data_IF_914800866063
#
_entry.id   IF_914800866063
#
_cell.length_a   1.000
_cell.length_b   1.000
_cell.length_c   1.000
_cell.angle_alpha   90.00
_cell.angle_beta   90.00
_cell.angle_gamma   90.00
#
_symmetry.space_group_name_H-M   'P 1'
#
loop_
_entity.id
_entity.type
_entity.pdbx_description
1 polymer ?
#
# COMPACT_ATOMS: atom_id res chain seq x y z
N UNK A 1 10.19 6.77 -11.27
CA UNK A 1 9.46 6.24 -10.71
C UNK A 1 8.89 5.58 -11.36
N UNK A 2 7.77 4.68 -11.01
CA UNK A 2 6.51 4.88 -11.52
C UNK A 2 5.84 5.69 -10.76
N UNK A 3 4.86 6.15 -11.57
CA UNK A 3 3.97 6.78 -10.74
C UNK A 3 2.56 5.75 -10.27
N UNK A 4 3.15 5.14 -9.32
CA UNK A 4 2.33 3.99 -8.19
C UNK A 4 1.73 5.83 -7.44
N UNK A 5 0.11 6.14 -8.07
CA UNK A 5 -0.40 7.35 -7.24
C UNK A 5 -0.42 6.68 -6.11
N UNK A 6 0.41 7.46 -5.06
CA UNK A 6 0.49 6.97 -3.58
C UNK A 6 -0.83 7.93 -2.59
N UNK A 7 -1.33 6.86 -2.36
CA UNK A 7 -2.65 6.93 -0.92
C UNK A 7 -2.96 8.21 -0.74
N UNK A 8 -3.71 8.66 -1.56
CA UNK A 8 -4.59 9.83 -1.43
C UNK A 8 -5.73 10.31 0.03
N UNK A 9 -4.92 10.17 1.28
CA UNK A 9 -5.92 10.21 2.47
C UNK A 9 -6.88 11.21 2.81
N UNK A 10 -7.04 11.96 1.79
CA UNK A 10 -7.98 13.49 2.71
C UNK A 10 -8.34 14.33 1.31
N UNK A 11 -9.87 14.07 1.18
CA UNK A 11 -10.74 14.82 0.80
C UNK A 11 -10.74 16.06 -0.01
N UNK A 12 -10.27 16.65 1.62
CA UNK A 12 -9.78 18.18 1.10
C UNK A 12 -8.25 18.80 0.06
N UNK A 13 -7.57 17.61 0.07
CA UNK A 13 -6.29 18.36 -0.92
C UNK A 13 -6.41 18.02 -2.11
N UNK A 14 -7.89 17.43 -2.96
CA UNK A 14 -8.60 17.17 -4.27
C UNK A 14 -9.12 18.79 -4.57
N UNK A 15 -9.35 19.63 -3.86
CA UNK A 15 -9.91 20.86 -3.66
C UNK A 15 -9.10 21.54 -4.10
N UNK A 16 -7.51 21.73 -3.38
CA UNK A 16 -6.35 22.73 -3.46
C UNK A 16 -5.74 22.10 -5.14
N UNK A 17 -5.24 21.14 -4.90
CA UNK A 17 -5.30 20.53 -6.45
C UNK A 17 -5.68 21.21 -7.35
N UNK A 18 -7.06 21.27 -7.70
CA UNK A 18 -7.77 21.93 -8.76
C UNK A 18 -7.94 23.57 -9.08
N UNK A 19 -7.21 23.96 -7.75
CA UNK A 19 -7.23 25.43 -7.38
C UNK A 19 -6.23 26.34 -8.50
N UNK A 20 -5.26 25.51 -8.27
CA UNK A 20 -3.81 26.03 -8.92
C UNK A 20 -3.53 25.39 -10.60
N UNK A 21 -4.37 24.55 -10.57
CA UNK A 21 -3.85 23.87 -12.62
C UNK A 21 -4.20 24.57 -13.45
N UNK A 22 -3.57 25.66 -14.19
CA UNK A 22 -3.89 26.15 -15.22
C UNK A 22 -3.83 25.04 -16.52
N UNK A 23 -4.15 24.16 -15.84
CA UNK A 23 -3.94 22.94 -17.12
C UNK A 23 -5.35 22.28 -17.52
N UNK A 24 -5.49 23.60 -19.13
CA UNK A 24 -6.45 22.50 -20.02
C UNK A 24 -5.96 21.03 -20.64
N UNK A 25 -6.57 20.52 -20.42
CA UNK A 25 -6.57 18.67 -20.52
C UNK A 25 -7.77 18.26 -20.81
N UNK A 26 -8.52 18.19 -21.55
CA UNK A 26 -9.75 17.14 -21.71
C UNK A 26 -10.34 15.93 -21.51
N UNK A 27 -9.13 15.67 -20.64
CA UNK A 27 -9.68 13.75 -20.16
C UNK A 27 -8.59 13.69 -19.07
N UNK A 28 -9.13 13.28 -18.18
CA UNK A 28 -8.47 12.80 -16.78
C UNK A 28 -9.05 12.03 -15.64
N UNK A 29 -8.05 11.09 -15.58
CA UNK A 29 -7.75 9.66 -14.72
C UNK A 29 -7.15 10.17 -13.72
N UNK A 30 -8.20 9.76 -12.33
CA UNK A 30 -8.01 10.07 -10.70
C UNK A 30 -8.30 8.77 -10.61
N UNK A 31 -7.07 8.11 -9.63
CA UNK A 31 -7.16 6.80 -8.96
C UNK A 31 -7.35 6.90 -7.51
N UNK A 32 -7.88 6.89 -6.63
CA UNK A 32 -8.75 6.88 -5.59
C UNK A 32 -8.52 5.46 -5.02
N UNK A 33 -7.16 5.52 -3.94
CA UNK A 33 -7.51 4.18 -2.83
C UNK A 33 -8.57 4.08 -1.85
N UNK A 34 -9.90 3.40 -1.91
CA UNK A 34 -10.91 3.77 -0.98
C UNK A 34 -10.91 2.12 -0.07
N UNK A 35 -11.27 2.36 1.20
CA UNK A 35 -11.34 1.18 2.19
C UNK A 35 -11.84 -0.09 1.53
N UNK A 36 -12.10 -0.56 0.40
CA UNK A 36 -12.63 -1.39 -0.35
C UNK A 36 -11.82 -1.85 -1.74
N UNK A 37 -10.82 -1.58 -2.17
CA UNK A 37 -10.58 -1.35 -3.58
C UNK A 37 -9.96 -0.27 -3.73
N UNK A 38 -8.92 -0.27 -5.18
CA UNK A 38 -8.78 0.85 -5.66
C UNK A 38 -9.49 1.03 -6.41
N UNK A 39 -10.14 2.45 -6.91
CA UNK A 39 -11.55 3.04 -7.50
C UNK A 39 -11.09 4.23 -8.74
N UNK A 40 -11.32 3.72 -10.23
CA UNK A 40 -10.43 4.42 -11.51
C UNK A 40 -11.69 5.60 -11.27
N UNK A 41 -11.65 6.71 -11.75
CA UNK A 41 -12.75 8.23 -11.97
C UNK A 41 -11.89 8.54 -13.26
N UNK A 42 -13.36 8.28 -14.28
CA UNK A 42 -12.33 9.25 -15.93
C UNK A 42 -13.52 10.27 -15.83
N UNK A 43 -12.81 11.54 -16.34
CA UNK A 43 -14.02 12.69 -15.66
C UNK A 43 -13.55 13.32 -17.42
N UNK A 44 -14.80 13.84 -18.20
CA UNK A 44 -14.58 14.88 -19.34
C UNK A 44 -14.79 16.01 -18.77
N UNK A 45 -13.66 17.17 -19.35
CA UNK A 45 -14.23 18.75 -18.49
C UNK A 45 -14.92 18.67 -20.29
N UNK A 46 -16.18 19.62 -20.18
CA UNK A 46 -16.92 19.91 -21.20
C UNK A 46 -16.35 21.38 -21.11
N UNK A 47 -16.09 21.75 -22.69
CA UNK A 47 -15.41 22.80 -22.92
C UNK A 47 -16.29 24.16 -21.79
N UNK A 48 -15.78 24.64 -21.24
CA UNK A 48 -16.32 26.17 -20.61
C UNK A 48 -16.42 27.49 -22.30
N UNK A 49 -17.82 27.46 -22.36
CA UNK A 49 -17.88 28.24 -23.47
C UNK A 49 -18.28 29.80 -22.52
N UNK A 50 -16.79 30.49 -22.65
CA UNK A 50 -17.03 31.64 -21.84
C UNK A 50 -17.58 32.32 -22.73
N UNK A 51 -18.86 32.86 -22.12
CA UNK A 51 -19.67 33.98 -22.91
C UNK A 51 -19.00 35.25 -22.99
N UNK A 52 -18.63 35.71 -24.21
CA UNK A 52 -17.70 37.25 -24.63
C UNK A 52 -19.26 37.84 -24.23
N UNK A 53 -19.15 38.50 -23.41
CA UNK A 53 -19.97 39.53 -23.03
C UNK A 53 -19.40 41.02 -23.43
N UNK A 54 -19.66 41.52 -25.04
CA UNK A 54 -19.26 42.68 -25.43
C UNK A 54 -19.81 44.05 -24.20
N UNK A 55 -19.54 45.04 -23.75
CA UNK A 55 -19.86 45.86 -23.22
C UNK A 55 -19.53 47.24 -23.78
N UNK A 56 -19.48 47.76 -24.39
CA UNK A 56 -18.74 49.04 -25.23
C UNK A 56 -19.26 50.18 -24.64
N UNK A 57 -18.73 50.76 -23.75
CA UNK A 57 -18.50 52.22 -23.97
C UNK A 57 -16.75 52.63 -23.47
N UNK A 58 -15.94 53.92 -24.01
CA UNK A 58 -16.07 54.56 -25.36
C UNK A 58 -14.96 55.34 -25.59
N UNK A 59 -14.43 55.50 -26.42
CA UNK A 59 -12.90 56.20 -27.25
C UNK A 59 -12.68 57.62 -26.39
N UNK A 60 -11.19 58.04 -25.86
CA UNK A 60 -10.84 59.11 -25.88
C UNK A 60 -9.79 58.91 -24.96
N UNK A 61 -8.13 59.68 -24.86
CA UNK A 61 -7.45 60.07 -25.76
C UNK A 61 -6.06 60.39 -24.89
N UNK A 62 -4.69 60.08 -25.48
CA UNK A 62 -3.65 61.24 -25.78
C UNK A 62 -2.69 61.02 -24.12
N UNK A 63 -1.15 60.32 -24.65
CA UNK A 63 0.09 60.56 -24.23
C UNK A 63 0.39 60.55 -22.93
N UNK A 64 1.43 60.21 -22.59
CA UNK A 64 2.96 59.99 -22.09
C UNK A 64 3.36 60.39 -20.55
N UNK A 65 4.19 59.99 -20.01
CA UNK A 65 5.26 60.49 -18.99
C UNK A 65 5.08 59.34 -17.65
N UNK A 66 6.02 58.65 -17.65
CA UNK A 66 7.08 58.07 -15.95
C UNK A 66 7.36 59.00 -15.68
N UNK A 67 7.46 59.40 -13.86
CA UNK A 67 8.14 58.32 -13.45
C UNK A 67 8.06 58.08 -11.82
N UNK A 68 8.27 56.94 -11.47
CA UNK A 68 8.99 56.81 -9.84
C UNK A 68 7.85 56.83 -8.51
N UNK A 69 7.68 55.96 -7.82
CA UNK A 69 7.88 56.11 -6.53
C UNK A 69 7.36 54.46 -6.09
N UNK A 70 8.27 53.38 -5.19
CA UNK A 70 7.85 52.36 -4.70
C UNK A 70 6.63 52.49 -3.36
N UNK A 71 5.98 51.28 -3.80
CA UNK A 71 4.54 50.73 -2.76
C UNK A 71 4.87 49.04 -2.34
N UNK A 72 5.81 48.97 -1.34
CA UNK A 72 5.07 47.76 -0.14
C UNK A 72 4.43 46.64 -0.19
N UNK A 73 5.69 45.92 0.25
CA UNK A 73 5.40 44.29 0.45
C UNK A 73 4.17 44.05 0.97
N UNK A 74 3.10 43.43 0.75
CA UNK A 74 1.37 42.81 0.88
C UNK A 74 2.12 41.48 1.35
N UNK A 75 2.40 41.33 2.76
CA UNK A 75 2.25 39.68 2.96
C UNK A 75 0.94 38.72 2.12
N UNK A 76 1.33 37.69 1.71
CA UNK A 76 -0.11 36.59 1.27
C UNK A 76 -0.83 36.15 2.30
N UNK A 77 -2.15 36.95 2.07
CA UNK A 77 -3.36 36.46 3.24
C UNK A 77 -3.35 35.21 2.72
N UNK A 78 -3.14 34.17 4.20
CA UNK A 78 -4.12 33.15 4.22
C UNK A 78 -5.59 32.96 4.14
N UNK A 79 -6.31 32.43 3.25
CA UNK A 79 -7.83 32.28 3.90
C UNK A 79 -7.71 31.00 4.57
N UNK A 80 -8.09 31.51 5.99
CA UNK A 80 -8.44 29.98 6.95
C UNK A 80 -9.80 30.29 7.37
N UNK A 81 -10.44 29.13 7.06
CA UNK A 81 -11.87 28.27 7.35
C UNK A 81 -11.87 27.47 8.70
N UNK A 82 -12.46 28.46 9.46
CA UNK A 82 -12.72 27.65 10.37
C UNK A 82 -14.13 27.22 10.85
N UNK A 83 -14.72 25.79 11.06
CA UNK A 83 -16.30 25.23 11.07
C UNK A 83 -16.23 25.07 12.53
N UNK A 84 -17.38 26.24 13.03
CA UNK A 84 -17.50 26.14 14.73
C UNK A 84 -19.14 25.92 14.30
N UNK A 85 -19.99 25.10 15.19
CA UNK A 85 -20.92 24.62 15.02
C UNK A 85 -21.51 25.38 16.71
N UNK A 86 -21.99 26.90 16.81
CA UNK A 86 -23.01 27.26 17.52
C UNK A 86 -23.19 28.87 17.37
N UNK A 87 -24.60 28.84 17.35
CA UNK A 87 -25.64 30.42 17.29
C UNK A 87 -25.71 31.27 18.71
N UNK A 88 -24.58 31.94 18.15
CA UNK A 88 -24.76 33.21 19.09
C UNK A 88 -23.97 34.63 18.17
N UNK A 89 -25.38 35.56 17.96
CA UNK A 89 -25.51 36.67 17.48
C UNK A 89 -24.60 37.47 18.35
N UNK A 90 -23.16 38.25 17.58
CA UNK A 90 -22.50 39.55 17.70
C UNK A 90 -21.97 40.04 16.36
N UNK A 91 -22.40 41.23 16.29
CA UNK A 91 -22.17 41.77 14.85
C UNK A 91 -20.52 42.22 14.90
N UNK A 92 -20.43 42.62 13.68
CA UNK A 92 -19.13 43.46 12.95
C UNK A 92 -17.80 42.49 12.82
N UNK A 93 -17.22 41.30 12.01
CA UNK A 93 -15.99 41.80 11.13
C UNK A 93 -16.37 41.21 9.70
N UNK A 94 -15.78 41.62 8.80
CA UNK A 94 -15.90 41.59 7.32
C UNK A 94 -15.87 40.75 6.67
N UNK A 95 -17.10 39.52 7.15
CA UNK A 95 -16.99 37.95 6.45
C UNK A 95 -17.54 38.51 5.11
N UNK A 96 -17.49 37.89 3.94
CA UNK A 96 -17.75 37.21 2.74
C UNK A 96 -18.68 36.22 3.28
N UNK A 97 -20.22 36.91 3.08
CA UNK A 97 -21.36 35.74 2.82
C UNK A 97 -21.83 35.93 1.58
N UNK A 98 -21.28 34.51 0.49
CA UNK A 98 -21.96 34.13 -0.88
C UNK A 98 -23.51 34.13 -0.19
N UNK A 99 -24.04 35.48 -1.22
CA UNK A 99 -25.03 35.31 -1.46
C UNK A 99 -26.05 33.64 -2.32
N UNK A 100 -26.94 33.47 -1.54
CA UNK A 100 -27.31 32.06 -2.42
C UNK A 100 -27.45 31.92 -3.58
N UNK A 101 -27.85 33.13 -4.32
CA UNK A 101 -27.78 33.33 -5.78
C UNK A 101 -26.26 33.20 -6.84
N UNK A 102 -25.40 33.19 -5.90
CA UNK A 102 -23.67 33.18 -6.20
C UNK A 102 -23.40 31.86 -6.07
N UNK A 103 -23.85 30.79 -5.11
CA UNK A 103 -23.33 29.54 -5.24
C UNK A 103 -23.81 28.60 -6.44
N UNK A 104 -23.09 28.75 -7.53
CA UNK A 104 -23.24 27.60 -8.81
C UNK A 104 -23.51 26.57 -8.66
N UNK A 105 -24.17 25.81 -7.74
CA UNK A 105 -24.53 24.17 -8.06
C UNK A 105 -23.43 23.40 -9.08
N UNK A 106 -22.23 23.13 -9.08
CA UNK A 106 -21.31 22.49 -10.17
C UNK A 106 -22.38 21.44 -10.24
N UNK A 107 -22.90 21.49 -11.75
CA UNK A 107 -24.01 19.63 -12.33
C UNK A 107 -23.22 18.95 -11.60
N UNK A 108 -23.34 17.91 -11.34
CA UNK A 108 -23.25 16.74 -10.83
C UNK A 108 -21.93 16.65 -12.31
N UNK A 109 -21.03 16.03 -11.23
CA UNK A 109 -19.82 15.59 -11.92
C UNK A 109 -20.19 14.31 -12.63
N UNK A 110 -20.59 14.20 -13.92
CA UNK A 110 -20.71 12.83 -14.43
C UNK A 110 -20.19 12.04 -14.63
N UNK A 111 -19.75 11.10 -13.26
CA UNK A 111 -18.76 10.18 -13.92
C UNK A 111 -19.08 8.55 -14.05
N UNK A 112 -18.51 7.35 -14.67
CA UNK A 112 -18.92 6.34 -15.04
C UNK A 112 -17.70 5.52 -14.15
N UNK A 113 -18.39 5.28 -13.17
CA UNK A 113 -17.59 4.14 -12.34
C UNK A 113 -17.33 3.00 -13.80
N UNK A 114 -15.88 2.26 -13.91
CA UNK A 114 -15.45 1.91 -14.60
C UNK A 114 -15.32 0.51 -13.57
N UNK A 115 -15.36 -0.78 -14.53
CA UNK A 115 -15.38 -1.79 -13.69
C UNK A 115 -13.05 -1.94 -13.65
N UNK A 116 -12.65 -2.51 -12.41
CA UNK A 116 -11.31 -2.20 -11.97
C UNK A 116 -10.79 -2.81 -13.17
N UNK A 117 -9.43 -2.19 -13.88
CA UNK A 117 -8.90 -3.49 -15.00
C UNK A 117 -7.95 -4.20 -14.19
N UNK A 118 -8.37 -5.46 -14.52
CA UNK A 118 -7.47 -6.46 -13.76
C UNK A 118 -6.21 -6.63 -14.14
N UNK A 119 -5.97 -6.10 -15.72
CA UNK A 119 -4.11 -5.94 -16.27
C UNK A 119 -3.60 -4.62 -15.47
N UNK A 120 -4.04 -4.22 -15.31
CA UNK A 120 -3.90 -2.45 -14.66
C UNK A 120 -3.15 -3.07 -12.84
N UNK A 121 -4.46 -3.80 -12.46
CA UNK A 121 -4.10 -3.93 -11.12
C UNK A 121 -3.24 -4.63 -10.93
N UNK A 122 -2.97 -6.49 -11.81
CA UNK A 122 -1.18 -7.01 -12.00
C UNK A 122 -0.37 -6.23 -11.97
N UNK A 123 -0.29 -5.03 -13.34
CA UNK A 123 1.41 -4.27 -13.19
C UNK A 123 1.29 -3.13 -11.76
N UNK A 124 -0.08 -2.72 -11.72
CA UNK A 124 0.56 -2.33 -9.79
C UNK A 124 1.10 -3.12 -8.86
N UNK A 125 1.12 -4.41 -8.97
CA UNK A 125 1.77 -5.50 -7.98
C UNK A 125 3.33 -4.93 -7.64
N UNK A 126 4.02 -4.47 -6.73
CA UNK A 126 5.38 -4.09 -6.36
C UNK A 126 6.05 -5.91 -7.07
N UNK A 127 6.96 -5.92 -7.26
CA UNK A 127 7.86 -6.96 -7.58
C UNK A 127 7.88 -8.58 -6.81
N UNK A 128 8.30 -7.56 -5.47
CA UNK A 128 7.60 -8.97 -4.16
C UNK A 128 6.36 -9.52 -3.72
N UNK A 129 5.77 -8.99 -4.74
CA UNK A 129 3.91 -9.20 -4.95
C UNK A 129 3.77 -10.34 -6.20
N UNK A 130 4.58 -10.00 -6.84
CA UNK A 130 4.25 -10.53 -7.74
C UNK A 130 4.50 -12.05 -8.86
N UNK A 131 3.82 -13.01 -9.44
CA UNK A 131 4.35 -14.37 -9.83
C UNK A 131 5.88 -14.34 -9.88
N UNK A 132 6.26 -15.60 -10.12
CA UNK A 132 7.73 -16.13 -10.46
C UNK A 132 8.19 -15.05 -11.50
N UNK A 133 9.65 -14.47 -11.89
CA UNK A 133 10.37 -13.39 -12.53
C UNK A 133 10.89 -14.26 -14.25
N UNK A 134 10.79 -14.41 -15.01
CA UNK A 134 10.96 -14.97 -15.95
C UNK A 134 12.03 -14.52 -17.06
N UNK A 135 12.62 -15.12 -18.15
CA UNK A 135 13.29 -14.67 -18.42
C UNK A 135 12.40 -13.36 -19.60
N UNK A 136 11.22 -13.87 -19.75
CA UNK A 136 10.69 -12.80 -20.75
C UNK A 136 10.45 -11.46 -19.38
N UNK A 137 10.39 -11.02 -18.18
CA UNK A 137 9.95 -10.39 -17.57
C UNK A 137 11.30 -9.86 -17.14
N UNK A 138 11.93 -10.23 -17.53
CA UNK A 138 13.62 -9.49 -17.54
C UNK A 138 13.67 -8.46 -18.65
N UNK A 139 13.45 -9.27 -19.83
CA UNK A 139 13.25 -8.81 -20.86
C UNK A 139 12.63 -7.20 -20.95
N UNK A 140 11.13 -7.54 -20.67
CA UNK A 140 10.66 -6.36 -20.46
C UNK A 140 10.85 -5.68 -19.52
N UNK A 141 11.63 -5.51 -18.37
CA UNK A 141 11.91 -5.09 -17.39
C UNK A 141 12.94 -3.99 -17.94
N UNK A 142 13.95 -4.29 -18.95
CA UNK A 142 15.39 -4.05 -19.30
C UNK A 142 14.52 -3.27 -20.29
N UNK A 143 13.76 -3.29 -21.00
CA UNK A 143 12.97 -2.68 -22.20
C UNK A 143 12.56 -1.50 -21.93
N UNK A 144 11.74 -1.70 -20.71
CA UNK A 144 11.02 -0.43 -20.02
C UNK A 144 11.78 0.22 -19.32
N UNK A 145 13.36 0.45 -19.10
CA UNK A 145 14.09 0.82 -18.06
C UNK A 145 14.55 2.24 -19.18
N UNK A 146 14.83 2.24 -20.20
CA UNK A 146 14.93 3.16 -20.96
C UNK A 146 13.50 4.28 -21.50
N UNK A 147 12.57 3.95 -20.70
CA UNK A 147 11.45 5.00 -20.60
C UNK A 147 11.12 5.15 -18.78
N UNK A 148 12.07 5.80 -18.10
CA UNK A 148 12.13 5.60 -16.93
C UNK A 148 11.87 7.24 -16.81
N UNK A 149 11.10 7.93 -15.60
CA UNK A 149 11.44 9.30 -15.82
C UNK A 149 11.94 9.57 -14.35
N UNK A 150 12.48 10.32 -15.09
CA UNK A 150 13.95 10.71 -14.12
C UNK A 150 13.42 12.27 -13.23
N UNK A 151 13.82 12.18 -11.99
CA UNK A 151 12.73 12.97 -11.16
C UNK A 151 13.49 13.29 -9.87
N UNK A 152 12.61 14.44 -9.34
CA UNK A 152 13.16 14.27 -7.66
C UNK A 152 11.85 14.80 -6.81
N UNK A 153 11.96 14.58 -5.73
CA UNK A 153 10.53 15.16 -4.62
C UNK A 153 10.78 16.58 -3.89
N UNK A 154 10.34 17.68 -4.06
CA UNK A 154 10.19 19.02 -3.63
C UNK A 154 9.06 18.65 -2.80
N UNK A 155 9.27 18.50 -1.46
CA UNK A 155 8.06 17.78 -0.28
C UNK A 155 7.29 16.62 -0.74
N UNK A 156 5.92 16.62 -1.07
CA UNK A 156 5.01 15.86 -1.48
C UNK A 156 4.84 15.60 -2.74
N UNK A 157 5.56 16.52 -3.90
CA UNK A 157 5.20 16.55 -4.90
C UNK A 157 6.77 15.93 -5.85
N UNK A 158 6.35 14.98 -7.06
CA UNK A 158 7.47 14.91 -7.81
C UNK A 158 7.45 16.00 -8.85
N UNK A 159 9.05 16.35 -8.66
CA UNK A 159 9.31 16.75 -10.19
C UNK A 159 9.80 16.54 -10.84
N UNK A 160 9.78 16.17 -11.90
CA UNK A 160 9.98 15.34 -13.35
C UNK A 160 11.26 16.28 -13.72
N UNK A 161 12.56 15.75 -14.35
CA UNK A 161 14.02 16.43 -14.66
C UNK A 161 13.73 16.55 -15.74
N UNK A 162 12.57 15.79 -17.16
CA UNK A 162 12.29 16.28 -18.31
C UNK A 162 10.92 16.57 -18.15
N UNK A 163 10.90 17.71 -19.42
CA UNK A 163 9.55 18.19 -20.35
C UNK A 163 8.86 17.36 -21.26
N UNK A 164 9.43 16.44 -21.40
CA UNK A 164 9.32 15.28 -22.48
C UNK A 164 7.75 14.82 -22.35
N UNK A 165 6.98 14.44 -23.27
CA UNK A 165 5.50 13.60 -22.67
C UNK A 165 6.22 12.34 -22.21
N UNK A 166 5.32 11.65 -20.80
CA UNK A 166 5.53 10.47 -20.11
C UNK A 166 4.84 9.32 -20.91
N UNK A 167 6.29 8.25 -21.70
CA UNK A 167 5.52 7.34 -22.75
C UNK A 167 4.90 6.26 -21.30
N UNK A 168 3.62 5.69 -21.62
CA UNK A 168 2.86 4.86 -20.77
C UNK A 168 2.74 3.96 -21.78
N UNK A 169 3.16 2.27 -21.52
CA UNK A 169 3.22 1.69 -22.31
C UNK A 169 2.96 0.59 -21.00
N UNK A 170 2.21 -0.32 -21.45
CA UNK A 170 1.71 -1.53 -20.63
C UNK A 170 2.09 -2.62 -21.59
N UNK A 171 2.66 -3.73 -20.84
CA UNK A 171 3.73 -4.86 -21.18
C UNK A 171 2.94 -5.75 -22.47
N UNK A 172 1.61 -5.67 -22.61
CA UNK A 172 0.97 -5.85 -23.78
C UNK A 172 0.73 -5.47 -24.99
N UNK A 173 1.01 -3.80 -24.88
CA UNK A 173 1.15 -3.09 -25.75
C UNK A 173 2.63 -2.89 -26.27
N UNK A 174 3.71 -3.49 -26.17
CA UNK A 174 4.81 -3.35 -26.66
C UNK A 174 5.19 -4.07 -28.24
N UNK A 175 5.33 -3.63 -29.14
CA UNK A 175 5.77 -3.95 -30.24
C UNK A 175 6.30 -5.19 -30.17
N UNK A 176 6.27 -6.71 -30.80
CA UNK A 176 6.72 -7.58 -30.52
C UNK A 176 8.31 -7.31 -31.02
N UNK A 177 8.09 -6.75 -32.43
CA UNK A 177 9.45 -6.68 -33.21
C UNK A 177 10.47 -5.61 -32.45
N UNK A 178 9.83 -4.68 -31.75
CA UNK A 178 10.83 -4.36 -30.65
C UNK A 178 11.35 -4.55 -29.41
N UNK A 179 10.75 -5.46 -29.15
CA UNK A 179 11.33 -6.49 -28.38
C UNK A 179 12.35 -7.64 -28.36
N UNK A 180 12.15 -7.83 -29.50
CA UNK A 180 13.04 -8.93 -30.53
C UNK A 180 14.17 -8.09 -30.89
N UNK A 181 14.22 -6.83 -31.27
CA UNK A 181 15.08 -5.72 -31.71
C UNK A 181 16.00 -5.45 -30.46
N UNK A 182 15.27 -5.21 -29.80
CA UNK A 182 16.17 -4.86 -27.85
C UNK A 182 16.59 -6.14 -27.53
N UNK A 183 16.23 -7.26 -27.79
CA UNK A 183 17.09 -8.93 -27.24
C UNK A 183 17.95 -9.35 -28.12
N UNK A 184 18.29 -8.61 -29.19
CA UNK A 184 19.61 -8.40 -30.15
C UNK A 184 20.50 -7.50 -29.73
N UNK A 185 20.08 -6.55 -29.10
CA UNK A 185 21.28 -5.59 -28.62
C UNK A 185 21.69 -6.09 -27.12
N UNK A 186 20.80 -6.70 -26.60
CA UNK A 186 20.96 -7.22 -24.96
C UNK A 186 21.97 -8.62 -25.47
N UNK A 187 21.86 -9.34 -26.46
CA UNK A 187 22.66 -10.61 -26.90
C UNK A 187 24.09 -9.98 -27.29
N UNK A 188 24.05 -9.14 -28.35
CA UNK A 188 25.40 -8.80 -28.11
C UNK A 188 26.45 -7.64 -27.52
N UNK A 189 25.49 -6.51 -26.94
CA UNK A 189 26.20 -5.87 -25.94
C UNK A 189 26.33 -6.44 -24.16
N UNK A 190 25.51 -7.30 -23.99
CA UNK A 190 24.86 -7.16 -22.64
C UNK A 190 24.25 -6.30 -21.79
N UNK A 191 24.38 -6.15 -20.25
CA UNK A 191 23.28 -5.02 -19.56
C UNK A 191 24.63 -3.95 -19.25
N UNK A 192 25.76 -4.45 -19.90
CA UNK A 192 27.26 -3.73 -18.76
C UNK A 192 27.69 -4.21 -16.97
N UNK A 193 28.52 -3.50 -16.99
CA UNK A 193 28.86 -3.33 -15.11
C UNK A 193 28.13 -2.69 -14.59
N UNK A 194 27.54 -1.56 -14.48
CA UNK A 194 27.09 -0.80 -13.76
C UNK A 194 25.42 -1.67 -13.25
N UNK A 195 25.97 -0.95 -11.53
CA UNK A 195 24.29 -1.29 -11.53
C UNK A 195 23.11 -0.47 -11.49
N UNK A 196 22.04 -1.06 -11.60
CA UNK A 196 20.99 -0.05 -11.87
C UNK A 196 20.05 -0.23 -10.70
N UNK A 197 20.77 0.94 -9.71
CA UNK A 197 20.43 1.60 -8.92
C UNK A 197 19.33 1.90 -8.66
N UNK A 198 18.86 3.03 -9.54
CA UNK A 198 17.64 3.02 -9.11
C UNK A 198 16.26 2.58 -9.39
N UNK A 199 16.63 1.37 -10.13
CA UNK A 199 15.52 0.49 -10.15
C UNK A 199 15.69 -0.49 -8.84
N UNK A 200 16.59 -0.75 -8.41
CA UNK A 200 16.94 -1.73 -6.79
C UNK A 200 16.27 -0.74 -5.83
N UNK A 201 16.31 0.67 -5.64
CA UNK A 201 15.47 1.39 -4.68
C UNK A 201 13.88 1.60 -4.83
N UNK A 202 13.75 1.30 -6.41
CA UNK A 202 12.01 1.35 -6.83
C UNK A 202 11.34 -0.11 -6.50
N UNK A 203 12.17 -0.81 -6.31
CA UNK A 203 11.59 -2.35 -5.98
C UNK A 203 11.83 -2.29 -4.98
N UNK A 204 12.72 -2.19 -4.18
CA UNK A 204 12.87 -2.40 -2.30
C UNK A 204 12.65 -1.08 -1.73
N UNK A 205 11.87 0.14 -2.46
CA UNK A 205 11.11 1.30 -1.81
C UNK A 205 9.32 -0.04 -1.58
N UNK A 206 9.29 -0.84 -1.75
CA UNK A 206 7.25 -1.41 -1.68
C UNK A 206 7.55 -2.48 -0.92
N UNK A 207 8.30 -2.59 0.18
CA UNK A 207 8.58 -3.46 1.22
C UNK A 207 7.77 -3.39 2.44
N UNK A 208 6.57 -2.25 2.64
CA UNK A 208 6.09 -2.54 3.66
C UNK A 208 5.16 -3.47 3.81
N UNK A 209 4.66 -3.46 4.46
CA UNK A 209 3.43 -4.61 5.29
C UNK A 209 2.09 -4.40 5.94
N UNK A 210 0.92 -4.73 5.38
CA UNK A 210 -0.15 -4.04 5.91
C UNK A 210 -1.05 -5.37 5.61
N UNK A 211 -2.30 -5.12 6.39
CA UNK A 211 -3.42 -5.97 5.80
C UNK A 211 -3.86 -6.48 4.28
N UNK A 212 -3.40 -5.59 3.70
CA UNK A 212 -4.03 -5.69 1.81
C UNK A 212 -3.02 -7.09 1.64
N UNK A 213 -1.45 -6.69 1.57
CA UNK A 213 -0.51 -7.78 1.24
C UNK A 213 0.25 -8.11 2.31
N UNK A 214 -0.34 -9.12 3.53
CA UNK A 214 0.46 -9.42 4.20
C UNK A 214 0.42 -11.34 4.34
N UNK A 215 -0.34 -11.34 3.11
CA UNK A 215 -0.57 -12.96 2.60
C UNK A 215 0.81 -13.03 1.55
N UNK A 216 1.62 -11.90 1.07
CA UNK A 216 2.82 -11.66 0.22
C UNK A 216 4.33 -11.71 1.88
N UNK A 217 3.93 -11.69 2.67
CA UNK A 217 5.26 -11.54 3.54
C UNK A 217 6.49 -12.64 3.19
N UNK A 218 5.66 -14.11 3.21
CA UNK A 218 7.21 -14.46 2.98
C UNK A 218 7.52 -14.66 1.98
N UNK A 219 7.27 -14.61 1.12
CA UNK A 219 6.91 -13.33 -0.46
C UNK A 219 8.53 -12.75 -0.97
N UNK A 220 7.68 -11.31 0.00
CA UNK A 220 8.75 -9.89 0.00
C UNK A 220 9.71 -10.36 1.17
N UNK A 221 10.09 -11.52 1.85
CA UNK A 221 10.99 -11.51 2.69
C UNK A 221 12.22 -12.13 1.93
N UNK A 222 11.63 -13.33 1.09
CA UNK A 222 12.54 -13.95 0.14
C UNK A 222 13.11 -13.15 -0.93
N UNK A 223 12.43 -11.99 -1.34
CA UNK A 223 12.53 -11.21 -2.56
C UNK A 223 13.60 -10.40 -1.96
N UNK A 224 13.61 -9.98 -0.91
CA UNK A 224 14.64 -9.01 -0.39
C UNK A 224 15.59 -9.35 0.19
N UNK A 225 15.98 -10.68 0.72
CA UNK A 225 16.92 -11.35 0.83
C UNK A 225 17.82 -12.01 -0.45
N UNK A 226 17.21 -12.53 -1.16
CA UNK A 226 17.85 -13.12 -2.40
C UNK A 226 17.90 -12.30 -3.50
N UNK A 227 17.66 -10.99 -3.51
CA UNK A 227 18.09 -9.50 -3.93
C UNK A 227 19.20 -9.26 -3.41
N UNK A 228 19.34 -9.02 -1.79
CA UNK A 228 20.54 -8.81 -1.01
C UNK A 228 21.80 -9.51 -1.64
N UNK A 229 21.16 -10.70 -1.33
CA UNK A 229 22.82 -11.87 -1.81
C UNK A 229 23.52 -12.13 -3.09
N UNK A 230 22.32 -11.66 -4.17
CA UNK A 230 22.96 -11.74 -5.34
C UNK A 230 23.39 -10.21 -5.51
N UNK A 231 23.08 -9.18 -5.11
CA UNK A 231 23.71 -7.41 -5.38
C UNK A 231 25.19 -8.11 -4.57
N UNK A 232 25.23 -8.45 -3.56
CA UNK A 232 26.43 -8.78 -2.64
C UNK A 232 27.36 -9.18 -3.11
N UNK A 233 26.85 -10.61 -3.83
CA UNK A 233 27.90 -11.73 -4.83
C UNK A 233 28.34 -11.16 -6.28
N UNK A 234 27.79 -10.03 -6.71
CA UNK A 234 27.96 -9.71 -8.05
C UNK A 234 28.94 -8.08 -7.89
N UNK A 235 28.50 -7.79 -6.94
CA UNK A 235 29.97 -6.57 -6.17
C UNK A 235 31.05 -7.29 -5.76
N UNK A 236 31.04 -8.22 -5.15
CA UNK A 236 32.19 -8.71 -4.42
C UNK A 236 32.96 -9.57 -5.19
N UNK A 237 32.70 -9.98 -6.91
CA UNK A 237 33.31 -10.60 -7.64
C UNK A 237 33.55 -9.08 -8.84
N UNK A 238 32.54 -8.54 -8.94
CA UNK A 238 32.78 -7.92 -9.83
C UNK A 238 33.52 -6.39 -9.91
N UNK A 239 33.64 -5.85 -9.18
CA UNK A 239 34.49 -4.60 -8.45
C UNK A 239 35.45 -4.73 -7.15
N UNK A 240 36.70 -3.76 -7.43
CA UNK A 240 37.72 -3.71 -6.17
C UNK A 240 38.11 -2.31 -6.21
N UNK A 241 38.96 -1.98 -5.13
CA UNK A 241 38.94 -0.92 -4.36
C UNK A 241 37.77 -0.46 -3.53
N UNK A 242 38.31 1.11 -3.95
CA UNK A 242 37.43 2.23 -3.48
C UNK A 242 36.07 2.10 -4.62
N UNK A 243 35.70 1.50 -5.47
CA UNK A 243 34.27 1.31 -6.34
C UNK A 243 33.93 0.30 -5.66
N UNK A 244 34.38 -0.82 -5.07
CA UNK A 244 33.60 -2.32 -4.23
C UNK A 244 33.14 -1.71 -2.94
N UNK A 245 33.84 -0.58 -2.29
CA UNK A 245 33.65 -0.09 -0.92
C UNK A 245 32.13 0.64 -0.69
N UNK A 246 32.21 1.57 -2.18
CA UNK A 246 31.01 2.42 -2.13
C UNK A 246 29.70 1.19 -2.88
N UNK A 247 29.92 0.37 -3.50
CA UNK A 247 28.67 -0.15 -4.27
C UNK A 247 28.42 -1.00 -2.91
N UNK A 248 29.18 -1.77 -2.23
CA UNK A 248 28.82 -2.34 -0.78
C UNK A 248 27.84 -1.52 0.06
N UNK A 249 28.61 -0.13 0.43
CA UNK A 249 27.60 0.87 1.05
C UNK A 249 26.31 1.31 0.83
N UNK A 250 26.21 1.02 -0.48
CA UNK A 250 25.28 1.77 -1.37
C UNK A 250 23.90 0.55 -1.32
N UNK A 251 24.31 -0.62 -1.45
CA UNK A 251 23.86 -1.89 -1.10
C UNK A 251 23.52 -1.87 0.37
N UNK A 252 24.55 -1.56 1.28
CA UNK A 252 23.84 -1.86 2.91
C UNK A 252 22.61 -1.03 3.15
N UNK A 253 23.08 -0.27 2.66
CA UNK A 253 22.22 1.35 2.80
C UNK A 253 20.17 1.36 2.61
N UNK A 254 20.13 0.25 1.15
CA UNK A 254 19.18 0.45 0.83
C UNK A 254 18.43 -0.79 1.37
N UNK A 255 19.62 -2.29 1.76
CA UNK A 255 18.91 -3.11 2.24
C UNK A 255 18.25 -2.66 3.63
N UNK A 256 19.25 -1.90 4.40
CA UNK A 256 19.00 -1.54 5.54
C UNK A 256 17.35 -0.86 5.71
N UNK A 257 17.33 0.23 5.25
CA UNK A 257 16.16 0.59 4.87
C UNK A 257 14.88 -0.05 4.81
N UNK A 258 14.96 -0.79 3.79
CA UNK A 258 13.98 -1.59 3.24
C UNK A 258 13.78 -3.01 4.43
N UNK A 259 14.38 -3.57 4.82
CA UNK A 259 14.25 -4.52 6.50
C UNK A 259 14.10 -3.50 7.34
N UNK A 260 13.76 -2.25 7.78
CA UNK A 260 13.55 -1.29 8.60
C UNK A 260 12.08 -1.40 8.67
N UNK A 261 12.18 -0.72 7.09
CA UNK A 261 10.28 -0.25 6.86
C UNK A 261 9.78 -2.01 7.02
N UNK A 262 10.31 -2.94 6.24
CA UNK A 262 9.36 -4.39 6.34
C UNK A 262 8.86 -4.45 8.10
N UNK A 263 9.77 -4.21 8.57
CA UNK A 263 9.84 -4.74 10.70
C UNK A 263 8.72 -3.70 10.85
N UNK A 264 9.10 -2.17 10.70
CA UNK A 264 8.58 -1.34 11.41
C UNK A 264 6.93 -1.33 10.74
N UNK A 265 6.50 -1.72 9.34
CA UNK A 265 5.16 -1.75 9.06
C UNK A 265 4.46 -2.69 9.58
N UNK A 266 5.07 -4.26 9.61
CA UNK A 266 4.33 -5.15 10.25
C UNK A 266 4.14 -4.64 11.73
N UNK A 267 4.73 -4.29 12.80
CA UNK A 267 4.98 -3.97 13.49
C UNK A 267 3.75 -3.12 14.22
N UNK A 268 3.62 -2.26 13.36
CA UNK A 268 2.86 -0.87 13.80
C UNK A 268 1.28 -2.11 13.04
N UNK A 269 1.31 -2.32 12.05
CA UNK A 269 -0.34 -3.02 11.77
C UNK A 269 -0.62 -4.13 12.23
N UNK A 270 0.27 -5.28 12.08
CA UNK A 270 0.42 -6.67 13.19
C UNK A 270 0.22 -6.88 14.43
N UNK A 271 1.67 -6.08 14.97
CA UNK A 271 1.91 -6.15 15.97
C UNK A 271 1.03 -5.45 17.02
N UNK A 272 0.63 -4.15 16.57
CA UNK A 272 -0.38 -2.79 17.42
C UNK A 272 -2.05 -3.46 17.15
N UNK A 273 -2.19 -4.39 16.44
CA UNK A 273 -3.31 -5.12 16.63
C UNK A 273 -3.37 -5.77 17.68
N UNK A 274 -2.51 -6.78 17.66
CA UNK A 274 -2.62 -7.56 19.05
C UNK A 274 -1.99 -6.85 20.35
N UNK A 275 -1.68 -5.81 20.45
CA UNK A 275 -1.55 -5.09 21.42
C UNK A 275 -2.97 -4.16 21.75
N UNK A 276 -3.34 -4.38 20.85
CA UNK A 276 -5.16 -3.51 20.83
C UNK A 276 -5.87 -4.62 21.22
N UNK A 277 -5.75 -5.86 21.43
CA UNK A 277 -6.00 -7.05 21.92
C UNK A 277 -5.62 -7.76 23.27
N UNK A 278 -4.87 -7.12 23.58
CA UNK A 278 -4.46 -7.40 25.16
C UNK A 278 -2.98 -7.29 25.26
N UNK A 279 -2.22 -7.91 24.27
CA UNK A 279 -0.81 -8.61 24.20
C UNK A 279 0.48 -7.65 24.31
N UNK A 280 0.44 -7.35 25.31
CA UNK A 280 1.54 -6.00 25.39
C UNK A 280 3.03 -6.36 24.92
N UNK A 281 3.52 -5.46 24.32
CA UNK A 281 4.86 -6.24 23.83
C UNK A 281 4.88 -6.86 22.57
N UNK A 282 3.91 -7.32 21.51
CA UNK A 282 3.54 -8.14 20.45
C UNK A 282 4.30 -7.04 19.25
N UNK A 283 4.37 -5.86 19.38
CA UNK A 283 4.82 -4.93 18.25
C UNK A 283 5.93 -4.96 18.09
N UNK A 284 7.02 -4.79 19.84
CA UNK A 284 8.21 -5.09 19.55
C UNK A 284 8.60 -6.26 19.43
N UNK A 285 8.29 -7.60 19.80
CA UNK A 285 8.66 -8.65 19.46
C UNK A 285 8.88 -9.22 17.91
N UNK A 286 7.99 -9.31 17.80
CA UNK A 286 7.27 -9.39 16.29
C UNK A 286 8.14 -8.09 15.07
N UNK A 287 8.32 -7.01 15.70
CA UNK A 287 9.47 -5.99 14.82
C UNK A 287 10.76 -6.67 14.79
N UNK A 288 11.31 -7.26 16.04
CA UNK A 288 12.49 -7.82 15.81
C UNK A 288 12.67 -9.24 15.83
N UNK A 289 11.53 -10.09 15.30
CA UNK A 289 11.56 -11.61 14.53
C UNK A 289 11.36 -11.49 13.09
N UNK A 290 10.47 -10.25 12.59
CA UNK A 290 10.47 -10.08 11.13
C UNK A 290 12.31 -9.55 10.87
N UNK A 291 12.89 -8.86 11.76
CA UNK A 291 14.52 -8.69 11.19
C UNK A 291 15.40 -10.13 11.23
N UNK A 292 15.07 -10.54 12.18
CA UNK A 292 15.56 -12.13 12.50
C UNK A 292 15.79 -12.72 11.22
N UNK A 293 14.52 -12.71 10.79
CA UNK A 293 14.09 -13.70 9.95
C UNK A 293 14.66 -13.33 8.34
N UNK A 294 14.11 -11.78 8.24
CA UNK A 294 14.99 -11.46 6.84
C UNK A 294 16.71 -11.47 6.89
N UNK A 295 17.24 -11.43 7.61
CA UNK A 295 18.57 -11.81 7.70
C UNK A 295 18.79 -12.92 7.81
N UNK A 296 18.26 -13.90 8.42
CA UNK A 296 18.36 -15.33 8.50
C UNK A 296 18.31 -15.85 7.09
N UNK A 297 17.07 -15.40 5.85
CA UNK A 297 17.53 -15.64 4.56
C UNK A 297 18.50 -15.03 3.91
N UNK A 298 18.91 -13.82 4.34
CA UNK A 298 19.83 -13.28 3.55
C UNK A 298 21.17 -14.02 3.73
N UNK A 299 21.61 -14.50 4.65
CA UNK A 299 22.53 -15.31 5.35
C UNK A 299 22.47 -16.78 4.79
N UNK A 300 20.94 -17.15 4.98
CA UNK A 300 21.13 -18.64 3.45
C UNK A 300 21.25 -18.75 2.20
N UNK A 301 20.84 -17.54 1.85
CA UNK A 301 20.99 -17.22 -0.12
C UNK A 301 22.23 -17.05 -0.07
N UNK A 302 23.05 -16.15 0.86
CA UNK A 302 24.56 -15.78 0.51
C UNK A 302 25.38 -17.38 1.11
N UNK A 303 24.81 -18.30 1.34
CA UNK A 303 25.66 -19.21 1.90
C UNK A 303 25.69 -20.70 0.43
N UNK A 304 24.28 -20.49 -0.01
CA UNK A 304 23.21 -21.08 -1.19
C UNK A 304 24.51 -20.69 -2.08
N UNK A 305 24.75 -19.55 -2.48
CA UNK A 305 25.40 -19.00 -3.37
C UNK A 305 26.97 -19.19 -3.42
N UNK A 306 28.15 -19.23 -2.36
CA UNK A 306 28.82 -19.81 -2.18
C UNK A 306 28.87 -21.42 -2.38
N UNK A 307 28.03 -22.19 -2.19
CA UNK A 307 28.25 -23.53 -2.24
C UNK A 307 28.17 -24.45 -3.29
N UNK A 308 26.94 -23.47 -3.95
CA UNK A 308 26.42 -24.18 -5.42
C UNK A 308 26.29 -23.22 -6.61
N UNK A 309 26.83 -23.79 -7.89
CA UNK A 309 26.97 -23.21 -8.96
C UNK A 309 25.19 -23.04 -9.70
N UNK A 310 24.84 -22.49 -8.68
CA UNK A 310 23.05 -21.39 -9.14
C UNK A 310 22.89 -21.50 -10.70
N UNK A 311 23.95 -20.86 -11.39
CA UNK A 311 23.45 -19.99 -12.88
C UNK A 311 24.52 -21.26 -13.80
N UNK A 312 24.82 -22.39 -13.72
CA UNK A 312 25.54 -23.43 -14.18
C UNK A 312 24.62 -23.71 -15.96
N UNK A 313 23.27 -23.76 -15.58
CA UNK A 313 22.12 -23.99 -16.76
C UNK A 313 21.94 -23.04 -17.86
N UNK A 314 22.54 -21.84 -17.20
CA UNK A 314 22.18 -20.43 -18.31
C UNK A 314 23.72 -21.34 -19.30
N UNK A 315 23.68 -21.49 -20.01
CA UNK A 315 24.42 -21.97 -20.96
C UNK A 315 24.78 -21.59 -22.27
N UNK A 316 23.07 -21.00 -22.76
CA UNK A 316 23.12 -20.19 -23.95
C UNK A 316 23.54 -19.18 -24.17
N UNK A 317 24.46 -19.20 -25.35
CA UNK A 317 25.11 -17.80 -25.57
C UNK A 317 24.29 -16.55 -25.72
N UNK A 318 22.37 -16.71 -26.18
CA UNK A 318 21.99 -16.01 -26.68
C UNK A 318 21.22 -15.72 -25.22
N UNK A 319 21.68 -16.05 -24.01
CA UNK A 319 21.28 -15.73 -22.62
C UNK A 319 22.20 -15.44 -21.67
N UNK A 320 23.08 -15.38 -22.21
CA UNK A 320 24.49 -14.61 -21.06
C UNK A 320 24.07 -13.71 -20.90
N UNK A 321 23.60 -12.40 -21.53
CA UNK A 321 22.92 -10.92 -20.29
C UNK A 321 22.29 -11.20 -19.15
N UNK A 322 21.64 -12.63 -18.98
CA UNK A 322 20.49 -12.29 -18.00
C UNK A 322 21.43 -12.87 -16.83
N UNK A 323 22.85 -12.83 -16.99
CA UNK A 323 23.85 -13.06 -15.75
C UNK A 323 23.99 -11.89 -15.12
N UNK A 324 23.82 -10.96 -16.08
CA UNK A 324 23.77 -9.07 -15.79
C UNK A 324 22.37 -8.43 -14.76
N UNK A 325 20.99 -9.50 -14.99
CA UNK A 325 20.29 -9.35 -14.34
C UNK A 325 19.72 -9.53 -13.20
N UNK A 326 20.27 -8.90 -12.15
CA UNK A 326 20.33 -9.22 -10.80
C UNK A 326 18.77 -9.52 -9.75
N UNK A 327 17.66 -9.08 -10.57
CA UNK A 327 16.34 -9.46 -10.49
C UNK A 327 15.51 -10.73 -10.81
N UNK A 328 16.12 -11.26 -12.01
CA UNK A 328 16.17 -12.63 -12.62
C UNK A 328 17.49 -13.89 -12.08
N UNK A 329 18.71 -13.51 -11.83
CA UNK A 329 19.52 -14.27 -10.93
C UNK A 329 19.09 -14.58 -9.35
N UNK A 330 18.61 -13.47 -8.84
CA UNK A 330 17.96 -13.84 -7.81
C UNK A 330 16.43 -14.51 -7.30
N UNK A 331 15.68 -14.46 -8.85
CA UNK A 331 14.96 -15.10 -9.19
C UNK A 331 15.47 -16.55 -9.78
N UNK A 332 16.16 -16.87 -10.00
CA UNK A 332 16.95 -18.75 -10.16
C UNK A 332 17.22 -18.86 -8.61
N UNK A 333 18.11 -18.35 -7.89
CA UNK A 333 18.45 -18.25 -6.38
C UNK A 333 17.34 -18.45 -5.43
N UNK A 334 16.21 -18.56 -5.85
CA UNK A 334 14.93 -18.74 -5.24
C UNK A 334 14.51 -20.25 -5.53
N UNK A 335 14.52 -20.23 -6.80
CA UNK A 335 13.84 -21.45 -7.17
C UNK A 335 15.17 -22.54 -6.80
N UNK A 336 16.26 -22.60 -6.97
CA UNK A 336 17.29 -23.03 -6.42
C UNK A 336 17.30 -23.49 -4.94
N UNK A 337 17.07 -22.82 -4.19
CA UNK A 337 16.80 -22.92 -3.09
C UNK A 337 15.64 -23.61 -2.37
N UNK A 338 14.44 -23.60 -3.19
CA UNK A 338 13.32 -24.17 -3.27
C UNK A 338 13.46 -25.99 -3.58
N UNK A 339 14.42 -26.06 -4.47
CA UNK A 339 14.37 -27.23 -5.33
C UNK A 339 15.03 -28.32 -3.91
N UNK A 340 16.15 -27.46 -3.32
CA UNK A 340 16.80 -28.28 -2.39
C UNK A 340 16.09 -28.56 -1.13
N UNK A 341 14.91 -28.29 -0.21
CA UNK A 341 14.30 -27.44 0.58
C UNK A 341 13.81 -28.66 0.44
N UNK A 342 13.85 -29.93 0.13
CA UNK A 342 12.80 -31.12 0.68
C UNK A 342 13.00 -31.59 1.95
N UNK A 343 13.80 -31.06 2.96
CA UNK A 343 14.09 -31.38 4.29
C UNK A 343 14.78 -30.95 5.47
N UNK A 344 14.63 -29.24 5.13
CA UNK A 344 15.21 -28.54 6.16
C UNK A 344 15.14 -27.04 6.08
N UNK A 345 13.86 -27.11 7.20
CA UNK A 345 13.64 -25.43 7.23
C UNK A 345 14.92 -24.75 7.66
N UNK A 346 15.32 -23.54 7.04
CA UNK A 346 16.02 -23.29 7.60
C UNK A 346 16.87 -22.89 9.33
N UNK A 347 18.04 -22.73 9.23
CA UNK A 347 18.00 -22.42 10.73
C UNK A 347 17.90 -21.52 11.20
N UNK A 348 16.79 -22.08 12.46
CA UNK A 348 15.71 -21.07 13.08
C UNK A 348 17.00 -20.01 13.68
N UNK A 349 16.91 -18.81 13.76
CA UNK A 349 17.50 -17.79 14.28
C UNK A 349 17.04 -17.99 15.85
N UNK A 350 17.81 -18.41 16.89
CA UNK A 350 17.02 -19.35 17.93
C UNK A 350 17.13 -18.05 19.47
N UNK A 351 17.44 -16.37 18.67
CA UNK A 351 17.12 -15.27 19.67
C UNK A 351 16.08 -14.71 19.24
N UNK A 352 15.23 -15.28 18.08
CA UNK A 352 13.77 -14.02 17.61
C UNK A 352 12.67 -14.92 18.87
N UNK A 353 11.90 -14.51 19.07
CA UNK A 353 10.46 -15.47 19.80
C UNK A 353 9.87 -15.81 18.93
N UNK A 354 9.26 -15.07 17.48
CA UNK A 354 8.36 -15.70 16.49
C UNK A 354 9.34 -16.32 15.08
N UNK A 355 9.03 -17.45 14.44
CA UNK A 355 9.63 -17.63 13.66
C UNK A 355 8.40 -17.31 12.15
N UNK A 356 9.20 -17.17 11.04
CA UNK A 356 8.80 -16.85 9.59
C UNK A 356 6.84 -17.16 9.34
N UNK A 357 6.87 -18.58 9.66
CA UNK A 357 5.97 -19.51 9.70
C UNK A 357 4.87 -18.85 10.65
N UNK A 358 5.48 -18.25 11.70
CA UNK A 358 4.61 -17.99 12.99
C UNK A 358 3.83 -16.29 12.62
N UNK A 359 4.98 -15.40 11.91
CA UNK A 359 4.46 -14.39 11.61
C UNK A 359 3.53 -14.09 10.55
N UNK A 360 3.48 -15.23 9.74
CA UNK A 360 2.86 -15.24 8.50
C UNK A 360 1.26 -15.69 8.62
N UNK A 361 1.50 -16.71 10.00
CA UNK A 361 -0.03 -17.37 10.40
C UNK A 361 -0.88 -15.74 11.00
N UNK A 362 -0.15 -15.29 11.88
CA UNK A 362 -0.31 -14.17 13.22
C UNK A 362 -0.70 -13.02 11.91
N UNK A 363 -0.53 -12.89 10.88
CA UNK A 363 -0.58 -11.80 9.75
C UNK A 363 -1.86 -12.14 9.23
N UNK A 364 -2.13 -13.06 8.54
CA UNK A 364 -3.34 -13.62 8.35
C UNK A 364 -4.45 -13.36 9.19
N UNK A 365 -4.25 -14.02 10.21
CA UNK A 365 -4.83 -14.31 11.52
C UNK A 365 -5.51 -12.53 11.75
N UNK A 366 -4.72 -11.80 12.14
CA UNK A 366 -4.55 -10.36 12.61
C UNK A 366 -5.63 -9.63 11.46
N UNK A 367 -5.67 -10.03 10.32
CA UNK A 367 -6.27 -9.55 8.91
C UNK A 367 -7.58 -10.00 8.91
N UNK A 368 -8.20 -11.30 9.22
CA UNK A 368 -9.20 -11.67 9.02
C UNK A 368 -10.09 -11.26 10.09
N UNK A 369 -9.80 -10.97 11.51
CA UNK A 369 -10.24 -10.37 12.34
C UNK A 369 -10.45 -8.79 12.54
N UNK A 370 -9.65 -8.33 11.88
CA UNK A 370 -9.10 -7.11 11.81
C UNK A 370 -10.60 -6.56 10.49
N UNK A 371 -10.70 -7.76 9.40
CA UNK A 371 -12.08 -7.51 8.65
C UNK A 371 -13.27 -7.29 9.24
N UNK A 372 -13.44 -8.78 10.07
CA UNK A 372 -14.29 -8.44 10.98
C UNK A 372 -14.82 -7.32 11.41
N UNK A 373 -14.46 -6.81 12.45
CA UNK A 373 -14.23 -5.45 12.90
C UNK A 373 -14.68 -4.76 11.98
N UNK A 374 -13.94 -4.44 10.91
CA UNK A 374 -14.45 -3.01 9.97
C UNK A 374 -15.67 -3.56 9.74
N UNK A 375 -16.39 -4.65 9.01
CA UNK A 375 -17.78 -5.21 8.61
C UNK A 375 -18.27 -6.25 9.54
N UNK A 376 -18.85 -5.82 10.82
CA UNK A 376 -19.28 -7.00 11.16
C UNK A 376 -20.25 -7.73 10.91
N UNK A 377 -20.51 -9.18 10.72
CA UNK A 377 -21.57 -9.50 9.91
C UNK A 377 -22.29 -10.47 11.49
N UNK A 378 -23.13 -9.86 11.45
CA UNK A 378 -24.14 -10.47 12.71
C UNK A 378 -25.77 -9.74 12.79
N UNK A 379 -26.60 -10.18 13.01
CA UNK A 379 -28.13 -9.08 12.62
C UNK A 379 -28.17 -8.51 13.63
N UNK A 380 -27.94 -7.11 13.58
CA UNK A 380 -28.47 -6.13 14.46
C UNK A 380 -29.97 -5.20 14.22
N UNK A 381 -30.29 -6.14 12.77
CA UNK A 381 -31.42 -5.29 13.12
C UNK A 381 -32.96 -5.81 13.46
N UNK A 382 -32.86 -7.44 13.63
CA UNK A 382 -34.16 -7.71 14.03
C UNK A 382 -33.65 -7.94 15.80
N UNK A 383 -35.32 -7.16 16.25
CA UNK A 383 -35.58 -7.52 17.78
C UNK A 383 -34.92 -8.95 17.89
N UNK A 384 -34.01 -9.63 19.19
CA UNK A 384 -33.80 -10.38 19.73
C UNK A 384 -33.94 -10.06 21.26
N UNK A 385 -34.19 -11.18 21.91
CA UNK A 385 -34.86 -11.64 23.38
C UNK A 385 -33.47 -11.76 23.96
N UNK A 386 -32.39 -12.19 23.58
CA UNK A 386 -31.41 -12.26 24.30
C UNK A 386 -30.03 -12.90 22.85
N UNK A 387 -28.66 -12.33 23.38
CA UNK A 387 -27.90 -12.42 22.68
C UNK A 387 -26.69 -13.86 22.40
N UNK A 388 -27.79 -14.85 23.18
CA UNK A 388 -27.15 -16.13 23.66
C UNK A 388 -26.65 -16.66 22.35
N UNK A 389 -26.85 -16.74 21.01
CA UNK A 389 -26.96 -17.58 20.05
C UNK A 389 -25.48 -16.68 19.19
N UNK A 390 -25.19 -15.59 19.52
CA UNK A 390 -23.65 -14.62 19.50
C UNK A 390 -22.91 -15.28 20.25
N UNK A 391 -22.86 -15.63 21.10
CA UNK A 391 -22.08 -16.08 22.18
C UNK A 391 -21.96 -17.53 21.53
N UNK A 392 -22.83 -18.42 21.19
CA UNK A 392 -22.68 -19.81 20.76
C UNK A 392 -22.05 -19.58 19.36
N UNK A 393 -22.08 -18.86 18.36
CA UNK A 393 -21.70 -18.74 17.08
C UNK A 393 -20.08 -18.01 17.25
N UNK A 394 -19.47 -17.52 18.16
CA UNK A 394 -18.58 -16.89 18.72
C UNK A 394 -17.91 -18.43 19.18
N UNK A 395 -17.89 -18.93 20.00
CA UNK A 395 -17.33 -20.01 20.24
C UNK A 395 -17.01 -21.48 19.54
N UNK A 396 -18.02 -21.50 17.99
CA UNK A 396 -17.74 -22.07 17.53
C UNK A 396 -16.58 -21.84 16.30
N UNK A 397 -16.56 -20.58 15.80
CA UNK A 397 -15.21 -19.67 15.94
C UNK A 397 -14.15 -19.93 16.99
N UNK A 398 -13.87 -19.82 17.60
CA UNK A 398 -12.94 -20.12 18.42
C UNK A 398 -12.38 -21.66 18.35
N UNK A 399 -13.71 -22.78 18.64
CA UNK A 399 -13.40 -24.41 18.46
C UNK A 399 -12.59 -24.19 16.80
N UNK A 400 -13.29 -23.47 15.92
CA UNK A 400 -12.49 -23.74 13.86
C UNK A 400 -11.20 -23.07 14.59
N UNK A 401 -10.65 -22.57 15.15
CA UNK A 401 -9.33 -21.45 15.41
C UNK A 401 -8.45 -22.61 15.88
N UNK A 402 -9.01 -22.86 17.55
CA UNK A 402 -7.93 -24.08 17.91
C UNK A 402 -7.59 -25.33 16.66
N UNK A 403 -8.59 -25.74 16.33
CA UNK A 403 -8.41 -27.01 15.08
C UNK A 403 -7.39 -26.32 14.66
N UNK A 404 -7.79 -25.35 14.10
CA UNK A 404 -6.59 -24.96 12.67
C UNK A 404 -4.96 -24.48 13.09
N UNK A 405 -4.97 -24.04 14.75
CA UNK A 405 -4.12 -23.99 15.43
C UNK A 405 -3.05 -25.01 15.86
N UNK A 406 -3.39 -26.16 15.85
CA UNK A 406 -2.62 -27.44 16.00
C UNK A 406 -2.37 -28.36 14.97
N UNK A 407 -3.02 -28.16 13.92
CA UNK A 407 -2.20 -27.96 12.44
C UNK A 407 -1.65 -27.05 11.58
N UNK A 408 -1.54 -25.63 12.43
CA UNK A 408 -1.05 -24.72 12.06
C UNK A 408 1.24 -25.04 11.65
N UNK A 409 1.30 -25.42 12.78
CA UNK A 409 2.75 -26.14 13.01
C UNK A 409 3.46 -24.72 13.08
N UNK A 410 2.41 -23.91 13.99
CA UNK A 410 3.21 -22.61 14.66
C UNK A 410 3.54 -22.48 16.35
N UNK A 411 4.78 -21.90 16.48
CA UNK A 411 5.31 -21.79 17.99
C UNK A 411 4.05 -22.25 18.89
N UNK A 412 3.99 -22.32 20.26
CA UNK A 412 3.45 -22.03 21.26
C UNK A 412 3.24 -21.52 22.12
N UNK A 413 4.32 -20.32 21.71
CA UNK A 413 4.17 -19.09 22.01
C UNK A 413 3.13 -17.92 21.22
N UNK A 414 3.41 -18.38 19.76
CA UNK A 414 2.71 -17.70 18.86
C UNK A 414 1.18 -18.35 19.27
N UNK A 415 0.64 -19.75 19.80
CA UNK A 415 -0.40 -20.16 19.66
C UNK A 415 -1.09 -19.56 21.05
N UNK A 416 -0.54 -19.04 21.76
CA UNK A 416 -0.83 -18.62 23.09
C UNK A 416 -1.42 -17.34 23.01
N UNK A 417 -0.78 -16.18 22.46
CA UNK A 417 -0.84 -15.10 21.53
C UNK A 417 -2.19 -15.10 20.83
N UNK A 418 -2.80 -15.81 20.03
CA UNK A 418 -4.04 -16.27 19.14
C UNK A 418 -5.08 -16.43 20.01
N UNK A 419 -4.91 -17.42 20.84
CA UNK A 419 -5.75 -17.93 21.84
C UNK A 419 -6.15 -16.40 22.78
N UNK A 420 -5.30 -15.92 23.57
CA UNK A 420 -5.87 -15.07 24.39
C UNK A 420 -6.23 -13.37 23.52
N UNK A 421 -5.98 -13.51 22.49
CA UNK A 421 -6.65 -12.54 21.90
C UNK A 421 -7.69 -12.36 21.45
N UNK A 422 -8.14 -13.92 21.58
CA UNK A 422 -9.60 -13.87 21.11
C UNK A 422 -10.89 -13.18 21.68
N UNK A 423 -10.70 -13.35 23.10
CA UNK A 423 -11.81 -12.81 24.22
C UNK A 423 -11.87 -11.45 24.09
N UNK A 424 -10.36 -10.88 24.04
CA UNK A 424 -10.37 -9.20 24.06
C UNK A 424 -11.06 -8.86 22.49
N UNK A 425 -11.04 -9.99 21.25
CA UNK A 425 -11.43 -9.85 19.83
C UNK A 425 -12.90 -9.46 20.40
N UNK A 426 -13.57 -10.05 21.01
CA UNK A 426 -15.34 -10.30 21.26
C UNK A 426 -15.58 -9.03 21.76
N UNK A 427 -15.02 -8.49 22.39
CA UNK A 427 -15.88 -7.55 23.22
C UNK A 427 -15.39 -6.01 22.12
N UNK A 428 -14.14 -6.27 21.23
CA UNK A 428 -14.20 -5.13 20.15
C UNK A 428 -15.39 -5.77 19.20
N UNK A 429 -15.58 -7.48 18.68
CA UNK A 429 -16.50 -7.29 17.92
C UNK A 429 -17.80 -6.81 18.08
N UNK A 430 -18.54 -6.94 19.33
CA UNK A 430 -19.27 -6.18 20.09
C UNK A 430 -19.74 -5.38 20.28
N UNK A 431 -18.58 -4.30 20.21
CA UNK A 431 -18.57 -2.57 20.17
C UNK A 431 -19.12 -2.12 18.17
N UNK A 432 -18.12 -3.37 17.76
CA UNK A 432 -18.31 -2.83 16.33
C UNK A 432 -20.20 -3.22 16.20
N UNK A 433 -21.02 -3.78 16.91
CA UNK A 433 -22.10 -4.03 16.28
C UNK A 433 -22.91 -3.41 16.89
N UNK A 434 -22.24 -2.63 18.55
CA UNK A 434 -23.59 -1.69 18.89
C UNK A 434 -23.21 -0.59 18.57
N UNK A 435 -22.39 0.02 17.61
CA UNK A 435 -22.20 1.00 16.73
C UNK A 435 -22.63 1.26 15.52
N UNK A 436 -23.06 -0.47 15.23
CA UNK A 436 -24.83 -0.28 14.05
C UNK A 436 -25.84 -0.25 14.01
N UNK A 437 -25.91 -0.36 16.04
CA UNK A 437 -27.10 -0.60 16.15
C UNK A 437 -27.41 1.66 16.62
N UNK A 438 -26.72 2.01 17.04
CA UNK A 438 -26.53 3.20 16.89
C UNK A 438 -27.24 3.49 15.81
N UNK A 439 -26.35 3.63 14.53
CA UNK A 439 -27.28 3.89 12.98
C UNK A 439 -28.88 3.62 13.34
N UNK A 440 -29.00 2.73 13.74
CA UNK A 440 -30.44 1.65 13.65
C UNK A 440 -31.09 3.04 14.47
N UNK A 441 -30.41 3.49 15.59
CA UNK A 441 -31.17 4.81 16.47
C UNK A 441 -31.36 6.03 16.00
N UNK A 442 -30.80 6.37 15.38
CA UNK A 442 -30.71 7.33 14.65
C UNK A 442 -31.80 7.00 13.34
N UNK A 443 -31.26 6.04 12.78
CA UNK A 443 -32.93 5.86 11.96
C UNK A 443 -34.39 6.23 12.64
N UNK A 444 -34.89 5.39 13.89
CA UNK A 444 -36.03 5.58 14.11
C UNK A 444 -35.87 6.62 14.61
N UNK A 445 -35.46 8.25 14.62
CA UNK A 445 -35.04 9.10 15.67
C UNK A 445 -35.51 9.69 14.33
N UNK A 446 -35.22 9.49 12.96
CA UNK A 446 -35.74 9.87 11.81
C UNK A 446 -36.96 9.73 11.42
N UNK A 447 -37.16 8.42 11.91
CA UNK A 447 -38.64 7.59 11.23
C UNK A 447 -39.63 6.99 12.29
N UNK A 448 -40.22 7.33 13.33
CA UNK A 448 -40.52 6.72 14.68
C UNK A 448 -41.22 5.67 14.60
N UNK A 449 -41.91 5.64 13.26
CA UNK A 449 -42.68 3.98 13.09
C UNK A 449 -42.03 3.19 12.93
N UNK A 450 -40.59 3.28 12.86
CA UNK A 450 -39.99 1.78 12.90
C UNK A 450 -39.45 1.30 14.17
N UNK A 451 -39.88 2.13 15.26
CA UNK A 451 -39.06 2.27 16.70
C UNK A 451 -39.32 0.62 17.34
N UNK A 452 -40.17 -0.28 16.67
CA UNK A 452 -40.74 -1.22 17.31
C UNK A 452 -40.67 -2.66 16.22
N UNK A 453 -40.01 -2.17 15.05
CA UNK A 453 -39.78 -3.07 14.16
C UNK A 453 -37.60 -3.06 13.27
N UNK A 454 -37.28 -2.65 14.07
CA UNK A 454 -36.02 -2.24 14.12
C UNK A 454 -35.16 -2.64 15.75
N UNK A 455 -34.56 -3.33 15.78
CA UNK A 455 -33.20 -3.35 16.83
C UNK A 455 -32.40 -1.92 17.02
N UNK A 456 -33.26 -1.49 18.59
CA UNK A 456 -32.66 -0.47 19.10
C UNK A 456 -31.81 -0.77 20.75
N UNK A 457 -31.92 -1.60 21.13
CA UNK A 457 -30.86 -2.00 22.53
C UNK A 457 -29.69 -3.18 22.31
N UNK A 458 -28.87 -2.45 22.58
CA UNK A 458 -27.45 -3.06 22.72
C UNK A 458 -27.56 -4.45 22.73
N UNK A 459 -25.93 -5.20 22.30
CA UNK A 459 -25.52 -6.37 22.55
C UNK A 459 -25.57 -6.29 24.20
N UNK A 460 -26.47 -7.62 24.72
CA UNK A 460 -26.27 -8.78 25.89
C UNK A 460 -25.09 -8.84 25.62
N UNK A 461 -24.01 -8.42 26.44
CA UNK A 461 -22.63 -9.22 26.69
C UNK A 461 -22.65 -10.28 27.69
N UNK A 462 -23.23 -10.15 28.64
CA UNK A 462 -23.84 -11.09 29.92
C UNK A 462 -23.90 -12.08 29.04
N UNK A 463 -25.36 -12.07 28.19
CA UNK A 463 -25.56 -13.23 27.27
C UNK A 463 -24.43 -13.73 26.93
N UNK A 464 -23.73 -13.01 25.88
CA UNK A 464 -22.98 -13.79 24.99
C UNK A 464 -21.99 -14.26 25.73
N UNK A 465 -21.11 -13.78 26.59
CA UNK A 465 -19.92 -14.29 27.37
C UNK A 465 -20.35 -15.46 28.18
N UNK A 466 -21.96 -15.39 28.60
CA UNK A 466 -22.32 -16.98 29.41
C UNK A 466 -22.50 -17.88 28.20
N UNK A 467 -22.95 -17.82 27.02
CA UNK A 467 -23.07 -18.73 26.10
C UNK A 467 -22.05 -19.16 25.01
N UNK A 468 -20.93 -18.35 25.33
CA UNK A 468 -19.66 -18.71 24.64
C UNK A 468 -18.99 -19.03 26.05
N UNK A 469 -18.18 -18.94 26.64
CA UNK A 469 -17.95 -19.62 28.39
C UNK A 469 -18.49 -21.47 28.73
N UNK A 470 -19.22 -21.38 28.20
CA UNK A 470 -20.40 -22.31 28.44
C UNK A 470 -20.28 -23.15 27.00
N UNK A 471 -20.09 -22.99 26.08
CA UNK A 471 -20.10 -23.72 24.59
C UNK A 471 -18.57 -24.04 24.26
N UNK A 472 -17.71 -23.61 25.01
CA UNK A 472 -15.98 -24.01 25.11
C UNK A 472 -15.23 -24.49 26.08
N UNK A 473 -16.87 -25.07 27.46
CA UNK A 473 -16.15 -25.38 28.37
C UNK A 473 -16.21 -26.94 28.25
#
# INVERSE_FOLDING_TARGET
MWIKARKLKDENILKKAFYKSRIKVSIFTIYINTKGGMVMFIGQIGQIRTPTHMGNRGILAVQANSPFTPRQVSQPRHDRVEIGTQNQQVNETGIYRPDRSQMRAFAPISYTKVAPDERLQKEMLPPSEQGAYTEDDALINQYMKQYRIEGYFDGDTFVRSSSEPVKLILRDEIPKEDLENFRNELIANGLGTEIDWHGVENDLGAMDVNFDNINHFEQKADYLASRYAVLKDRIQTQFTGDKQEAELQKLEQIYTQAKEKMADSYAERIGGFYEDLGQSGAADEMRNSVLAVIDGKADSYTAHLAQNDVYADITDPNKQWLKQDDAYMAAQLRESVSAVSTQKSPTVNEQAPYSEKDLAYAGVFAKELSQQLKQPEWDTFTIKSDDSDLGKHLAEQYKSLMGKIENAGISNEMSNILKDSFEPFIEKFIDALDAKIDQNRDRVTECPWQADLIRTNYIDRESVYAAFHNAIS
#
